data_IF_072684401335
#
_entry.id   IF_072684401335
#
_cell.length_a   1.000
_cell.length_b   1.000
_cell.length_c   1.000
_cell.angle_alpha   90.00
_cell.angle_beta   90.00
_cell.angle_gamma   90.00
#
_symmetry.space_group_name_H-M   'P 1'
#
loop_
_entity.id
_entity.type
_entity.pdbx_description
1 polymer ?
#
# COMPACT_ATOMS: atom_id res chain seq x y z
N UNK A 1 -25.49 -20.15 -21.50
CA UNK A 1 -24.66 -20.06 -22.65
C UNK A 1 -23.40 -20.25 -22.65
N UNK A 2 -22.78 -20.70 -23.63
CA UNK A 2 -21.32 -21.24 -23.51
C UNK A 2 -20.73 -20.17 -24.00
N UNK A 3 -19.89 -18.46 -23.63
CA UNK A 3 -19.87 -17.93 -24.26
C UNK A 3 -18.21 -18.60 -24.14
N UNK A 4 -17.95 -18.98 -25.64
CA UNK A 4 -16.46 -19.80 -25.54
C UNK A 4 -15.61 -18.54 -25.95
N UNK A 5 -14.72 -18.11 -24.58
CA UNK A 5 -14.21 -17.16 -24.65
C UNK A 5 -12.85 -17.68 -25.36
N UNK A 6 -12.68 -17.46 -26.80
CA UNK A 6 -12.20 -17.46 -27.89
C UNK A 6 -10.68 -17.27 -27.14
N UNK A 7 -9.74 -17.82 -26.39
CA UNK A 7 -8.30 -17.85 -26.05
C UNK A 7 -7.81 -16.96 -26.80
N UNK A 8 -7.96 -15.43 -26.89
CA UNK A 8 -7.48 -14.46 -28.00
C UNK A 8 -8.05 -12.89 -27.01
N UNK A 9 -7.58 -12.00 -27.70
CA UNK A 9 -7.54 -10.90 -27.16
C UNK A 9 -7.51 -9.52 -28.28
N UNK A 10 -8.19 -8.36 -28.36
CA UNK A 10 -7.79 -7.70 -29.60
C UNK A 10 -7.21 -6.34 -28.71
N UNK A 11 -6.19 -6.48 -29.69
CA UNK A 11 -4.81 -4.95 -29.18
C UNK A 11 -6.13 -3.81 -29.77
N UNK A 12 -6.15 -2.93 -28.75
CA UNK A 12 -6.91 -1.90 -28.75
C UNK A 12 -5.89 -0.65 -29.77
N UNK A 13 -4.96 -0.81 -29.85
CA UNK A 13 -4.27 0.18 -30.63
C UNK A 13 -4.26 -0.10 -32.13
N UNK A 14 -4.25 -1.57 -32.33
CA UNK A 14 -3.83 -1.88 -34.10
C UNK A 14 -4.97 -2.49 -34.07
N UNK A 15 -6.05 -3.02 -33.24
CA UNK A 15 -7.12 -3.97 -34.14
C UNK A 15 -7.02 -5.54 -34.09
N UNK A 16 -5.72 -5.28 -34.01
CA UNK A 16 -5.41 -7.02 -34.28
C UNK A 16 -5.75 -7.77 -33.42
N UNK A 17 -6.12 -8.96 -33.20
CA UNK A 17 -6.50 -10.45 -32.47
C UNK A 17 -5.59 -10.91 -32.38
N UNK A 18 -4.89 -11.31 -30.84
CA UNK A 18 -3.83 -11.64 -30.58
C UNK A 18 -4.15 -12.99 -29.60
N UNK A 19 -3.50 -14.19 -29.42
CA UNK A 19 -3.47 -15.23 -28.40
C UNK A 19 -3.51 -15.00 -27.25
N UNK A 20 -4.42 -15.29 -26.29
CA UNK A 20 -4.66 -15.14 -24.87
C UNK A 20 -2.96 -15.19 -24.19
N UNK A 21 -2.68 -15.95 -24.74
CA UNK A 21 -0.88 -16.21 -24.01
C UNK A 21 0.18 -15.28 -24.03
N UNK A 22 -0.25 -14.34 -25.08
CA UNK A 22 0.73 -13.30 -25.49
C UNK A 22 0.26 -12.17 -24.97
N UNK A 23 1.81 -11.38 -24.30
CA UNK A 23 1.39 -10.39 -23.36
C UNK A 23 1.29 -8.79 -24.09
N UNK A 24 2.02 -9.05 -25.20
CA UNK A 24 2.03 -8.15 -26.28
C UNK A 24 1.85 -8.44 -27.62
N UNK A 25 1.17 -7.59 -27.87
CA UNK A 25 0.64 -7.87 -29.60
C UNK A 25 2.01 -8.11 -30.60
N UNK A 26 1.71 -8.53 -31.44
CA UNK A 26 2.72 -8.84 -32.41
C UNK A 26 2.86 -8.21 -33.34
N UNK A 27 1.79 -7.17 -33.87
CA UNK A 27 1.64 -6.12 -34.84
C UNK A 27 2.54 -4.73 -34.09
N UNK A 28 1.92 -4.49 -33.18
CA UNK A 28 2.89 -3.16 -32.60
C UNK A 28 3.18 -3.09 -31.42
N UNK A 29 3.42 -4.12 -30.36
CA UNK A 29 4.03 -3.89 -29.52
C UNK A 29 2.91 -3.92 -28.17
N UNK A 30 1.81 -3.21 -28.49
CA UNK A 30 0.99 -3.07 -27.10
C UNK A 30 0.50 -4.07 -26.47
N UNK A 31 0.83 -3.65 -25.04
CA UNK A 31 0.79 -4.54 -24.02
C UNK A 31 -1.10 -5.03 -23.54
N UNK A 32 -1.31 -6.82 -23.52
CA UNK A 32 -2.53 -6.92 -23.23
C UNK A 32 -3.31 -6.35 -22.20
N UNK A 33 -4.58 -5.93 -22.39
CA UNK A 33 -5.44 -5.50 -21.44
C UNK A 33 -5.49 -6.09 -20.12
N UNK A 34 -5.12 -7.52 -20.60
CA UNK A 34 -5.78 -8.56 -19.31
C UNK A 34 -3.99 -8.85 -18.39
N UNK A 35 -3.08 -8.38 -18.88
CA UNK A 35 -1.60 -8.62 -18.56
C UNK A 35 -1.66 -7.13 -17.71
N UNK A 36 -2.56 -6.35 -17.79
CA UNK A 36 -2.62 -4.51 -17.14
C UNK A 36 -3.68 -4.71 -15.89
N UNK A 37 -4.48 -5.57 -16.02
CA UNK A 37 -5.61 -5.42 -14.93
C UNK A 37 -4.83 -6.62 -13.84
N UNK A 38 -3.94 -7.49 -14.27
CA UNK A 38 -3.12 -8.50 -13.53
C UNK A 38 -2.52 -7.57 -12.25
N UNK A 39 -2.17 -6.55 -12.84
CA UNK A 39 -1.17 -5.37 -11.98
C UNK A 39 -1.86 -4.33 -11.05
N UNK A 40 -2.27 -4.59 -11.78
CA UNK A 40 -3.60 -3.02 -10.87
C UNK A 40 -3.97 -3.41 -9.77
N UNK A 41 -4.63 -5.06 -9.43
CA UNK A 41 -4.33 -5.62 -8.44
C UNK A 41 -3.77 -5.30 -7.03
N UNK A 42 -2.08 -5.26 -7.56
CA UNK A 42 -1.52 -5.04 -6.21
C UNK A 42 -1.06 -3.57 -5.48
N UNK A 43 -1.77 -2.42 -6.06
CA UNK A 43 -1.80 -1.58 -5.97
C UNK A 43 -3.02 -0.88 -4.80
N UNK A 44 -3.93 -1.48 -5.40
CA UNK A 44 -5.15 -1.11 -4.09
C UNK A 44 -5.61 -1.81 -2.75
N UNK A 45 -4.49 -2.39 -2.43
CA UNK A 45 -3.84 -3.26 -0.72
C UNK A 45 -4.44 -2.75 0.14
N UNK A 46 -3.55 -0.89 -0.24
CA UNK A 46 -2.83 0.13 1.24
C UNK A 46 -3.50 1.12 0.97
N UNK A 47 -4.97 1.66 0.79
CA UNK A 47 -5.24 2.12 0.87
C UNK A 47 -6.40 2.69 2.24
N UNK A 48 -6.35 2.18 3.40
CA UNK A 48 -6.91 2.08 4.20
C UNK A 48 -6.36 3.44 5.28
N UNK A 49 -7.18 4.97 5.25
CA UNK A 49 -6.64 5.62 6.25
C UNK A 49 -7.70 7.00 6.05
N UNK A 50 -9.08 6.44 6.66
CA UNK A 50 -10.28 7.51 6.68
C UNK A 50 -9.67 8.72 7.49
N UNK A 51 -10.06 9.82 6.73
CA UNK A 51 -10.09 11.26 7.09
C UNK A 51 -11.17 11.55 7.56
N UNK A 52 -11.90 11.11 8.22
CA UNK A 52 -13.17 12.00 8.53
C UNK A 52 -13.09 12.97 9.75
N UNK A 53 -13.29 14.20 8.76
CA UNK A 53 -13.29 15.48 8.78
C UNK A 53 -15.16 15.75 9.48
N UNK A 54 -15.65 15.63 10.55
CA UNK A 54 -16.48 15.61 11.18
C UNK A 54 -16.35 17.22 12.00
N UNK A 55 -16.96 18.37 11.07
CA UNK A 55 -17.69 19.29 11.44
C UNK A 55 -17.42 20.06 12.77
N UNK A 56 -16.74 21.36 12.16
CA UNK A 56 -16.82 22.31 13.48
C UNK A 56 -17.96 22.41 13.79
N UNK A 57 -18.57 22.36 14.96
CA UNK A 57 -19.75 22.90 15.73
C UNK A 57 -18.88 23.49 17.35
N UNK A 58 -18.95 24.93 17.18
CA UNK A 58 -18.42 25.63 18.19
C UNK A 58 -19.34 25.32 19.65
N UNK A 59 -18.76 25.73 20.76
CA UNK A 59 -19.79 25.79 22.05
C UNK A 59 -19.63 24.76 23.35
N UNK A 60 -18.53 24.44 23.81
CA UNK A 60 -19.09 24.80 25.44
C UNK A 60 -17.31 24.50 26.30
N UNK A 61 -16.59 25.03 26.52
CA UNK A 61 -15.77 25.14 27.68
C UNK A 61 -16.67 25.53 28.67
N UNK A 62 -16.32 24.51 30.12
CA UNK A 62 -16.81 25.05 31.15
C UNK A 62 -14.84 24.39 31.53
N UNK A 63 -14.11 25.22 32.74
CA UNK A 63 -13.67 25.06 33.17
C UNK A 63 -13.65 23.89 34.12
N UNK A 64 -12.74 23.29 34.35
CA UNK A 64 -11.58 23.52 35.81
C UNK A 64 -10.31 22.68 36.16
N UNK A 65 -9.90 23.44 36.68
CA UNK A 65 -7.87 23.20 36.59
C UNK A 65 -7.52 22.48 37.72
N UNK A 66 -6.33 21.40 37.09
CA UNK A 66 -5.29 20.55 38.66
C UNK A 66 -6.00 19.58 38.99
N UNK A 67 -5.48 18.52 38.36
CA UNK A 67 -4.27 17.71 39.35
C UNK A 67 -3.48 16.63 38.23
N UNK A 68 -2.19 16.48 38.24
CA UNK A 68 -1.28 15.46 38.12
C UNK A 68 -1.62 14.10 39.12
N UNK A 69 -1.42 12.92 38.06
CA UNK A 69 -0.69 12.16 39.39
C UNK A 69 -0.93 11.13 37.96
N UNK A 70 0.87 10.93 38.19
CA UNK A 70 2.08 9.65 37.22
C UNK A 70 1.25 8.25 38.02
N UNK A 71 1.66 7.50 37.74
CA UNK A 71 1.11 6.09 37.63
C UNK A 71 -0.20 5.35 36.73
N UNK A 72 -0.11 5.19 35.53
CA UNK A 72 -0.43 4.05 35.30
C UNK A 72 0.68 2.81 34.70
N UNK A 73 0.76 1.63 35.13
CA UNK A 73 1.18 0.67 34.52
C UNK A 73 0.83 -0.37 35.19
N UNK A 74 0.66 -1.93 34.29
CA UNK A 74 1.16 -2.04 33.40
C UNK A 74 -0.04 -3.17 32.65
N UNK A 75 0.33 -3.14 31.31
CA UNK A 75 -0.11 -4.27 30.73
C UNK A 75 0.27 -4.56 29.31
N UNK A 76 1.23 -5.78 29.56
CA UNK A 76 1.57 -6.34 28.07
C UNK A 76 2.43 -5.86 27.27
N UNK A 77 4.19 -5.96 27.46
CA UNK A 77 5.21 -7.00 26.74
C UNK A 77 4.66 -7.60 25.69
N UNK A 78 5.56 -6.26 24.69
CA UNK A 78 6.39 -7.48 23.84
C UNK A 78 5.62 -7.67 22.45
N UNK A 79 4.95 -7.17 21.89
CA UNK A 79 4.63 -7.31 20.36
C UNK A 79 5.02 -5.77 19.76
N UNK A 80 5.79 -5.27 19.58
CA UNK A 80 6.59 -4.55 18.90
C UNK A 80 6.34 -4.75 17.96
N UNK A 81 5.11 -4.24 16.29
CA UNK A 81 4.41 -4.28 15.35
C UNK A 81 5.83 -4.78 14.64
N UNK A 82 5.89 -5.64 13.48
CA UNK A 82 6.68 -6.39 12.67
C UNK A 82 7.38 -5.52 11.89
N UNK A 83 6.65 -4.76 11.48
CA UNK A 83 6.96 -3.31 11.01
C UNK A 83 8.09 -2.22 11.62
N UNK A 84 7.36 -2.04 12.83
CA UNK A 84 8.58 -0.64 13.61
C UNK A 84 9.52 -1.60 13.74
N UNK A 85 9.59 -2.92 14.05
CA UNK A 85 10.88 -3.71 14.80
C UNK A 85 11.91 -3.60 13.40
N UNK A 86 11.33 -3.71 12.41
CA UNK A 86 11.99 -3.83 10.84
C UNK A 86 12.54 -2.32 11.02
N UNK A 87 11.92 -1.25 10.95
CA UNK A 87 12.59 0.21 10.61
C UNK A 87 13.57 0.19 11.93
N UNK A 88 13.39 -0.24 12.76
CA UNK A 88 14.34 0.12 14.24
C UNK A 88 15.40 -1.03 13.57
N UNK A 89 15.47 -2.01 13.25
CA UNK A 89 16.84 -2.92 12.63
C UNK A 89 17.51 -2.23 11.12
N UNK A 90 16.71 -1.80 10.54
CA UNK A 90 17.53 -1.06 9.53
C UNK A 90 18.16 0.43 10.06
N UNK A 91 18.01 1.01 10.58
CA UNK A 91 18.05 2.38 11.21
C UNK A 91 19.68 1.68 12.12
N UNK A 92 19.83 0.95 12.14
CA UNK A 92 21.12 0.36 13.39
C UNK A 92 21.48 -0.16 12.55
N UNK A 93 21.58 -1.14 10.91
CA UNK A 93 22.51 -0.97 9.55
C UNK A 93 22.95 -0.01 9.19
N UNK A 94 21.75 0.84 8.61
CA UNK A 94 22.62 2.26 7.86
C UNK A 94 23.69 2.90 9.11
N UNK A 95 22.98 3.22 10.43
CA UNK A 95 24.68 3.93 10.92
C UNK A 95 25.76 3.20 10.97
N UNK A 96 26.07 1.73 11.18
CA UNK A 96 26.87 0.72 11.00
C UNK A 96 27.74 1.20 9.38
N UNK A 97 26.67 1.08 8.96
CA UNK A 97 27.65 1.73 7.08
C UNK A 97 28.17 3.21 7.30
N UNK A 98 27.12 4.11 7.64
CA UNK A 98 27.97 5.18 7.67
C UNK A 98 29.07 5.60 8.62
N UNK A 99 28.91 5.09 9.53
CA UNK A 99 30.39 4.67 10.47
C UNK A 99 31.74 4.03 9.56
N UNK A 100 31.65 3.14 9.08
CA UNK A 100 32.36 2.30 7.99
C UNK A 100 32.94 3.01 6.66
N UNK A 101 31.82 4.02 6.17
CA UNK A 101 32.21 5.02 4.91
C UNK A 101 33.11 6.22 5.52
N UNK A 102 32.98 6.60 6.68
CA UNK A 102 34.14 7.38 7.36
C UNK A 102 35.19 7.02 7.98
N UNK A 103 35.73 6.26 7.26
CA UNK A 103 36.88 5.51 7.54
C UNK A 103 37.82 5.17 6.40
#
# INVERSE_FOLDING_TARGET
>A
MSDGDNDTWTCTACTLKNELIVEACAACGATSPLVLQSYEVEEQGWAEGDGSAVEGRRSQRPSLVSQGSDNAPPRGEDETDPWTQAECEWAHVEARQDSRSRK
#
